data_IF_929258992145
#
_entry.id   IF_929258992145
#
_cell.length_a   1.000
_cell.length_b   1.000
_cell.length_c   1.000
_cell.angle_alpha   90.00
_cell.angle_beta   90.00
_cell.angle_gamma   90.00
#
_symmetry.space_group_name_H-M   'P 1'
#
loop_
_entity.id
_entity.type
_entity.pdbx_description
1 polymer ?
#
# COMPACT_ATOMS: atom_id res chain seq x y z
N UNK A 1 14.94 4.78 10.46
CA UNK A 1 14.46 3.71 9.57
C UNK A 1 14.91 3.95 8.15
N UNK A 2 15.80 3.13 7.18
CA UNK A 2 16.24 3.82 6.17
C UNK A 2 15.72 2.79 4.99
N UNK A 3 15.65 3.55 3.88
CA UNK A 3 15.02 2.87 2.15
C UNK A 3 16.28 2.74 1.52
N UNK A 4 16.36 1.27 0.98
CA UNK A 4 16.77 1.27 0.29
C UNK A 4 16.39 0.44 -1.25
N UNK A 5 17.14 1.05 -2.61
CA UNK A 5 16.31 0.55 -4.02
C UNK A 5 17.21 0.02 -4.71
N UNK A 6 17.12 -0.72 -5.46
CA UNK A 6 17.86 -1.29 -6.56
C UNK A 6 17.79 -0.18 -7.52
N UNK A 7 16.77 0.38 -7.49
CA UNK A 7 17.11 1.88 -8.46
C UNK A 7 17.59 3.33 -7.96
N UNK A 8 17.82 3.21 -6.49
CA UNK A 8 18.47 4.56 -6.14
C UNK A 8 20.04 3.98 -6.26
N UNK A 9 20.49 5.27 -5.75
CA UNK A 9 21.41 5.07 -4.85
C UNK A 9 22.10 4.46 -3.72
N UNK A 10 22.60 5.39 -2.71
CA UNK A 10 23.02 5.10 -1.28
C UNK A 10 21.41 5.08 -0.59
N UNK A 11 21.83 4.61 0.38
CA UNK A 11 20.48 4.41 1.34
C UNK A 11 19.77 6.05 1.96
N UNK A 12 18.68 6.04 1.75
CA UNK A 12 17.99 7.17 2.34
C UNK A 12 17.34 7.28 3.36
N UNK A 13 17.81 8.24 4.15
CA UNK A 13 16.53 8.36 5.59
C UNK A 13 15.31 8.45 5.78
N UNK A 14 14.87 7.97 5.89
CA UNK A 14 13.11 7.83 5.99
C UNK A 14 12.61 9.02 7.31
N UNK A 15 12.02 9.99 6.50
CA UNK A 15 11.50 11.10 7.63
C UNK A 15 10.19 10.82 8.51
N UNK A 16 10.37 11.26 9.68
CA UNK A 16 9.04 11.06 10.32
C UNK A 16 7.85 11.66 9.98
N UNK A 17 6.55 10.73 9.60
CA UNK A 17 5.36 11.47 9.09
C UNK A 17 5.36 10.18 7.68
N UNK A 18 4.11 10.45 6.86
CA UNK A 18 3.90 9.98 5.80
C UNK A 18 4.92 9.80 4.94
N UNK A 19 5.09 9.07 4.48
CA UNK A 19 6.43 8.46 3.31
C UNK A 19 5.04 7.79 2.17
N UNK A 20 5.44 7.86 1.23
CA UNK A 20 4.75 6.60 0.00
C UNK A 20 5.71 6.05 -0.93
N UNK A 21 5.46 4.42 -1.12
CA UNK A 21 5.78 4.05 -2.23
C UNK A 21 5.22 3.64 -3.76
N UNK A 22 5.67 3.81 -4.65
CA UNK A 22 4.81 3.19 -5.51
C UNK A 22 5.84 2.21 -6.72
N UNK A 23 5.54 2.19 -8.08
CA UNK A 23 6.36 1.82 -9.08
C UNK A 23 7.61 3.12 -8.97
N UNK A 24 7.74 3.50 -8.72
CA UNK A 24 8.86 4.51 -8.74
C UNK A 24 9.99 4.88 -7.29
N UNK A 25 10.72 5.51 -7.18
CA UNK A 25 11.49 5.69 -5.91
C UNK A 25 9.90 6.49 -4.48
N UNK A 26 10.59 6.36 -3.88
CA UNK A 26 9.94 6.72 -2.18
C UNK A 26 9.63 8.54 -2.34
N UNK A 27 8.44 8.29 -2.16
CA UNK A 27 8.13 9.97 -2.30
C UNK A 27 8.38 10.71 -3.46
N UNK A 28 8.32 10.01 -4.98
CA UNK A 28 8.35 10.76 -5.50
C UNK A 28 7.13 11.39 -6.39
N UNK A 29 7.27 12.79 -6.97
CA UNK A 29 6.53 13.71 -7.02
C UNK A 29 5.20 13.60 -8.19
N UNK A 30 4.27 12.40 -7.80
CA UNK A 30 3.41 11.82 -8.83
C UNK A 30 2.10 12.50 -7.84
N UNK A 31 1.49 12.43 -8.80
CA UNK A 31 0.15 13.02 -8.51
C UNK A 31 -0.70 12.08 -7.70
N UNK A 32 -0.46 10.80 -8.11
CA UNK A 32 -1.15 9.34 -7.09
C UNK A 32 -0.20 9.65 -5.94
N UNK A 33 1.23 9.58 -5.80
CA UNK A 33 2.07 9.58 -4.46
C UNK A 33 1.37 11.01 -3.53
N UNK A 34 1.31 12.11 -3.96
CA UNK A 34 0.66 13.67 -3.64
C UNK A 34 -0.52 12.92 -3.39
N UNK A 35 -1.05 12.92 -4.12
CA UNK A 35 -2.55 12.65 -3.38
C UNK A 35 -3.13 11.20 -2.68
N UNK A 36 -2.41 10.14 -2.36
CA UNK A 36 -2.27 9.10 -1.56
C UNK A 36 -1.90 9.81 0.20
N UNK A 37 -0.67 10.37 -0.03
CA UNK A 37 0.34 10.91 1.08
C UNK A 37 -0.95 12.20 1.79
N UNK A 38 -1.20 12.64 1.06
CA UNK A 38 -2.08 14.03 1.51
C UNK A 38 -3.60 13.47 1.90
N UNK A 39 -4.20 11.96 1.33
CA UNK A 39 -5.62 12.11 1.50
C UNK A 39 -5.55 10.57 3.19
N UNK A 40 -3.61 10.32 3.34
CA UNK A 40 -3.60 9.67 4.44
C UNK A 40 -3.40 10.67 5.23
N UNK A 41 -2.49 11.55 5.37
CA UNK A 41 -2.32 12.77 6.67
C UNK A 41 -4.08 12.84 7.12
N UNK A 42 -5.03 13.45 6.37
CA UNK A 42 -6.19 13.39 6.43
C UNK A 42 -6.85 12.46 8.04
N UNK A 43 -6.71 11.60 6.76
CA UNK A 43 -7.19 9.97 8.12
C UNK A 43 -6.58 10.14 9.46
N UNK A 44 -5.17 10.40 9.11
CA UNK A 44 -4.16 10.34 10.83
C UNK A 44 -4.79 11.50 11.24
N UNK A 45 -5.75 12.45 11.21
CA UNK A 45 -5.89 13.43 11.99
C UNK A 45 -7.46 13.52 12.45
N UNK A 46 -8.23 12.11 11.94
CA UNK A 46 -9.50 11.54 12.50
C UNK A 46 -8.97 10.48 13.13
N UNK A 47 -10.32 10.15 13.98
CA UNK A 47 -10.12 8.77 14.85
C UNK A 47 -10.26 7.86 13.50
N UNK A 48 -9.53 6.82 13.29
CA UNK A 48 -9.48 5.55 12.48
C UNK A 48 -9.73 4.49 13.19
N UNK A 49 -9.98 3.05 12.67
CA UNK A 49 -9.66 1.78 12.95
C UNK A 49 -8.98 1.41 11.55
N UNK A 50 -8.86 -0.42 11.87
CA UNK A 50 -8.06 -1.15 10.93
C UNK A 50 -8.69 -0.94 9.89
N UNK A 51 -10.00 -1.17 9.80
CA UNK A 51 -10.87 -1.61 8.73
C UNK A 51 -10.79 -0.15 7.89
N UNK A 52 -10.93 0.95 8.34
CA UNK A 52 -10.88 2.48 7.67
C UNK A 52 -9.31 2.18 6.63
N UNK A 53 -8.24 2.03 7.55
CA UNK A 53 -7.01 1.60 6.70
C UNK A 53 -7.10 0.69 5.62
N UNK A 54 -7.32 -0.47 5.93
CA UNK A 54 -7.70 -0.95 4.73
C UNK A 54 -9.17 -0.20 3.34
N UNK A 55 -10.43 0.27 4.22
CA UNK A 55 -10.82 0.85 3.04
C UNK A 55 -10.24 2.16 2.52
N UNK A 56 -9.18 2.87 3.16
CA UNK A 56 -8.06 3.81 2.59
C UNK A 56 -8.21 3.62 1.15
N UNK A 57 -7.21 2.09 1.10
CA UNK A 57 -6.38 1.44 0.39
C UNK A 57 -7.13 0.63 -1.21
N UNK A 58 -8.38 0.82 -0.95
CA UNK A 58 -9.49 0.55 -1.75
C UNK A 58 -10.29 1.75 -2.57
N UNK A 59 -9.88 2.95 -1.98
CA UNK A 59 -10.29 4.45 -2.78
C UNK A 59 -9.62 4.46 -4.03
N UNK A 60 -9.54 5.48 -5.04
CA UNK A 60 -8.95 5.55 -6.34
C UNK A 60 -9.39 4.13 -6.96
N UNK A 61 -10.09 3.79 -7.42
CA UNK A 61 -10.35 2.25 -8.16
C UNK A 61 -9.71 2.65 -9.63
N UNK A 62 -9.19 1.56 -10.06
CA UNK A 62 -9.20 1.56 -11.86
C UNK A 62 -9.82 0.34 -12.20
N UNK A 63 -10.37 0.36 -13.12
CA UNK A 63 -10.91 -0.88 -14.13
C UNK A 63 -10.46 -0.89 -15.10
N UNK A 64 -9.64 -2.00 -15.04
CA UNK A 64 -8.75 -2.76 -16.69
C UNK A 64 -9.06 -3.92 -16.77
N UNK A 65 -10.36 -4.40 -16.72
CA UNK A 65 -10.94 -5.99 -16.77
C UNK A 65 -10.54 -5.21 -19.01
N UNK A 66 -10.87 -4.42 -19.33
CA UNK A 66 -10.59 -3.86 -21.02
C UNK A 66 -9.08 -3.66 -21.59
N UNK A 67 -8.53 -3.96 -20.94
CA UNK A 67 -6.99 -3.59 -21.24
C UNK A 67 -6.54 -5.02 -21.32
N UNK A 68 -6.23 -5.57 -22.59
CA UNK A 68 -5.66 -7.36 -22.88
C UNK A 68 -4.00 -6.61 -22.28
N UNK A 69 -3.91 -7.71 -22.15
CA UNK A 69 -2.93 -8.61 -21.63
C UNK A 69 -1.05 -8.11 -22.33
N UNK A 70 -1.44 -8.06 -23.47
CA UNK A 70 -0.54 -7.70 -24.71
C UNK A 70 -0.38 -6.40 -24.30
N UNK A 71 -1.05 -5.10 -24.07
CA UNK A 71 -1.53 -3.73 -24.42
C UNK A 71 -1.05 -3.38 -22.68
N UNK A 72 -0.94 -4.29 -21.51
CA UNK A 72 -0.93 -4.17 -20.18
C UNK A 72 0.79 -4.42 -20.17
N UNK A 73 1.22 -5.57 -20.59
CA UNK A 73 2.65 -5.79 -20.66
C UNK A 73 3.58 -4.59 -21.51
N UNK A 74 2.72 -3.71 -22.23
CA UNK A 74 3.87 -2.98 -22.96
C UNK A 74 3.71 -1.35 -22.24
N UNK A 75 2.60 -1.76 -20.95
CA UNK A 75 2.68 -0.09 -20.56
C UNK A 75 2.60 0.00 -19.31
N UNK A 76 3.19 -1.45 -18.32
CA UNK A 76 3.42 -2.10 -16.85
C UNK A 76 4.47 -0.87 -16.59
N UNK A 77 5.32 -0.52 -17.20
CA UNK A 77 6.73 0.59 -16.14
C UNK A 77 5.94 1.89 -16.45
N UNK A 78 4.80 2.06 -16.83
CA UNK A 78 4.22 3.42 -16.42
C UNK A 78 3.66 3.33 -15.34
N UNK A 79 3.23 4.30 -14.80
CA UNK A 79 2.62 4.24 -12.99
C UNK A 79 1.38 4.72 -13.19
N UNK A 80 0.25 3.43 -12.91
CA UNK A 80 -1.20 3.32 -12.93
C UNK A 80 -1.78 4.48 -11.81
N UNK A 81 -2.65 5.15 -12.35
CA UNK A 81 -3.48 6.25 -11.02
C UNK A 81 -3.92 5.68 -10.03
N UNK A 82 -3.96 4.59 -9.90
CA UNK A 82 -5.13 3.99 -8.91
C UNK A 82 -4.12 3.16 -7.65
N UNK A 83 -5.12 3.47 -6.48
CA UNK A 83 -4.59 2.79 -5.54
C UNK A 83 -4.69 1.25 -5.56
N UNK A 84 -6.34 1.11 -5.74
CA UNK A 84 -6.97 -0.42 -6.22
C UNK A 84 -7.32 -0.72 -7.67
N UNK A 85 -7.37 -1.76 -8.15
CA UNK A 85 -7.01 -1.86 -9.33
C UNK A 85 -7.76 -3.31 -9.42
N UNK A 86 -8.78 -3.36 -10.31
CA UNK A 86 -10.12 -4.70 -10.65
C UNK A 86 -9.40 -5.03 -12.02
N UNK A 87 -9.10 -6.53 -12.11
CA UNK A 87 -9.42 -6.96 -13.48
C UNK A 87 -8.62 -8.51 -13.47
N UNK A 88 -9.31 -9.42 -14.47
CA UNK A 88 -9.07 -10.79 -13.91
C UNK A 88 -7.59 -11.31 -13.78
N UNK A 89 -6.56 -10.60 -14.64
CA UNK A 89 -5.11 -10.40 -14.69
C UNK A 89 -4.17 -9.98 -14.04
N UNK A 90 -4.64 -8.36 -13.56
CA UNK A 90 -3.51 -7.63 -13.11
C UNK A 90 -4.53 -6.82 -12.12
N UNK A 91 -4.91 -7.22 -11.04
CA UNK A 91 -5.53 -6.61 -10.38
C UNK A 91 -4.73 -6.64 -8.45
N UNK A 92 -5.69 -5.64 -8.07
CA UNK A 92 -4.82 -5.84 -6.48
C UNK A 92 -5.34 -6.90 -5.98
N UNK A 93 -4.63 -7.86 -5.42
CA UNK A 93 -5.00 -9.33 -4.94
C UNK A 93 -4.98 -9.43 -3.56
N UNK A 94 -4.26 -8.33 -2.42
CA UNK A 94 -3.94 -8.24 -1.21
C UNK A 94 -4.16 -6.27 -0.74
N UNK A 95 -4.41 -6.18 0.20
CA UNK A 95 -4.13 -4.94 1.17
C UNK A 95 -3.80 -5.40 2.42
N UNK A 96 -2.40 -5.49 2.89
CA UNK A 96 -1.81 -5.73 4.12
C UNK A 96 -1.91 -4.14 4.74
N UNK A 97 -2.31 -4.38 6.21
CA UNK A 97 -2.16 -3.25 7.22
C UNK A 97 -0.98 -3.57 8.07
N UNK A 98 -0.06 -2.78 8.80
CA UNK A 98 0.80 -3.87 9.60
C UNK A 98 0.87 -2.05 11.00
N UNK A 99 0.56 -2.53 12.31
CA UNK A 99 0.47 -1.31 13.05
C UNK A 99 1.56 -1.86 13.97
N UNK A 100 2.76 -1.01 14.27
CA UNK A 100 3.32 -1.43 15.54
C UNK A 100 3.30 0.06 17.08
N UNK A 101 2.60 -0.74 17.68
CA UNK A 101 2.06 -0.29 18.33
C UNK A 101 3.47 0.41 19.45
N UNK A 102 3.30 1.52 20.47
CA UNK A 102 4.12 1.92 21.24
C UNK A 102 4.22 0.93 22.45
N UNK A 103 3.76 0.28 22.78
CA UNK A 103 3.80 -0.97 23.89
C UNK A 103 4.99 -2.17 23.33
N UNK A 104 5.16 -2.00 21.81
CA UNK A 104 5.62 -3.01 21.11
C UNK A 104 5.07 -4.05 20.50
N UNK A 105 4.03 -4.07 20.55
CA UNK A 105 2.56 -4.85 19.60
C UNK A 105 2.84 -4.46 18.53
N UNK A 106 2.67 -5.73 17.83
CA UNK A 106 2.39 -5.62 16.37
C UNK A 106 0.90 -6.23 15.89
N UNK A 107 0.25 -5.52 15.13
CA UNK A 107 -0.82 -5.88 14.95
C UNK A 107 -0.98 -5.87 12.89
N UNK A 108 -1.59 -7.18 11.93
CA UNK A 108 -1.24 -7.08 11.28
C UNK A 108 -2.42 -7.46 10.87
N UNK A 109 -3.38 -6.72 9.98
CA UNK A 109 -4.37 -7.36 9.21
C UNK A 109 -4.61 -6.93 7.91
N UNK A 110 -4.90 -8.31 6.90
CA UNK A 110 -5.17 -8.81 5.57
C UNK A 110 -6.15 -9.00 5.38
N UNK A 111 -6.43 -7.92 3.89
CA UNK A 111 -7.74 -8.44 3.19
C UNK A 111 -7.25 -9.02 2.02
N UNK A 112 -7.74 -9.99 1.48
CA UNK A 112 -7.32 -10.61 0.35
C UNK A 112 -8.43 -10.69 -0.82
N UNK A 113 -8.51 -9.86 -1.81
CA UNK A 113 -9.43 -9.77 -3.01
C UNK A 113 -9.26 -10.80 -4.39
N UNK A 114 -10.21 -11.25 -4.75
CA UNK A 114 -10.28 -12.21 -5.87
C UNK A 114 -10.25 -10.91 -7.00
N UNK A 115 -10.89 -12.10 -8.23
CA UNK A 115 -10.61 -11.44 -9.68
C UNK A 115 -11.77 -10.20 -9.64
N UNK A 116 -11.43 -9.42 -10.34
CA UNK A 116 -12.43 -8.08 -10.18
C UNK A 116 -12.63 -7.10 -8.81
N UNK A 117 -11.46 -7.85 -7.90
CA UNK A 117 -11.67 -6.70 -7.16
C UNK A 117 -12.63 -7.32 -5.73
N UNK A 118 -13.55 -8.30 -6.11
CA UNK A 118 -14.19 -8.98 -5.20
C UNK A 118 -13.95 -9.81 -3.43
N UNK A 119 -14.12 -8.91 -2.67
CA UNK A 119 -13.79 -9.28 -1.56
C UNK A 119 -13.43 -10.50 -1.05
N UNK A 120 -12.65 -11.06 -0.54
CA UNK A 120 -12.46 -12.18 0.29
C UNK A 120 -11.94 -12.39 1.38
N UNK A 121 -11.16 -13.27 2.17
CA UNK A 121 -11.08 -13.26 3.59
C UNK A 121 -10.23 -12.43 3.91
N UNK A 122 -10.42 -11.77 5.38
CA UNK A 122 -9.98 -11.33 6.15
C UNK A 122 -8.81 -11.92 7.19
N UNK A 123 -7.66 -11.56 7.30
CA UNK A 123 -6.47 -12.10 8.59
C UNK A 123 -6.34 -11.54 9.19
N UNK A 124 -6.40 -11.72 10.63
CA UNK A 124 -5.60 -10.60 11.38
C UNK A 124 -4.42 -11.39 12.25
N UNK A 125 -3.85 -11.03 12.77
CA UNK A 125 -2.68 -11.60 13.51
C UNK A 125 -2.12 -10.48 14.76
N UNK A 126 -2.20 -10.71 15.69
CA UNK A 126 -1.39 -10.07 16.70
C UNK A 126 0.05 -10.98 17.50
N UNK A 127 1.24 -10.19 17.65
CA UNK A 127 2.44 -10.87 18.42
C UNK A 127 3.02 -9.53 18.86
N UNK A 128 4.04 -9.71 19.94
CA UNK A 128 4.68 -9.22 20.24
C UNK A 128 6.39 -9.80 20.14
N UNK A 129 7.32 -9.18 19.22
CA UNK A 129 8.10 -9.91 18.91
C UNK A 129 9.52 -9.74 20.28
N UNK A 130 9.69 -11.08 20.25
CA UNK A 130 10.54 -11.36 21.40
C UNK A 130 11.92 -10.36 20.94
N UNK A 131 12.12 -9.33 22.48
CA UNK A 131 13.58 -8.45 22.40
C UNK A 131 14.66 -9.32 22.03
N UNK A 132 15.18 -8.37 21.44
CA UNK A 132 17.29 -8.85 20.58
C UNK A 132 17.83 -8.14 21.72
N UNK A 133 18.05 -9.48 22.52
CA UNK A 133 19.19 -8.69 23.36
C UNK A 133 20.11 -8.50 22.34
N UNK A 134 21.14 -7.31 22.41
CA UNK A 134 22.56 -7.14 21.91
C UNK A 134 23.57 -7.05 22.93
#
# INVERSE_FOLDING_TARGET
>A
MHYLSNRGGDGTQINNGVNALGNRLLNSPTSKVENVSNSFRELLHTRFTEQDLLKFMQREEGDLSKVGKDEFIRSEDQELPFRFIKSEFYGTRCTTVYLINKNGSHHILEQEYKKEGELGEIRSFEFRPAEITS
#
